data_IF_990009028486
#
_entry.id   IF_990009028486
#
_cell.length_a   1.000
_cell.length_b   1.000
_cell.length_c   1.000
_cell.angle_alpha   90.00
_cell.angle_beta   90.00
_cell.angle_gamma   90.00
#
_symmetry.space_group_name_H-M   'P 1'
#
loop_
_entity.id
_entity.type
_entity.pdbx_description
1 polymer ?
#
# COMPACT_ATOMS: atom_id res chain seq x y z
N UNK A 1 -6.10 3.84 -19.12
CA UNK A 1 -6.13 4.48 -18.36
C UNK A 1 -6.71 4.27 -16.68
N UNK A 2 -7.68 4.38 -16.25
CA UNK A 2 -8.49 4.12 -14.88
C UNK A 2 -7.74 2.90 -14.16
N UNK A 3 -7.25 1.60 -14.61
CA UNK A 3 -6.58 0.79 -14.67
C UNK A 3 -4.95 0.92 -13.94
N UNK A 4 -4.58 1.94 -14.47
CA UNK A 4 -2.83 2.18 -14.08
C UNK A 4 -2.86 4.12 -13.61
N UNK A 5 -3.63 4.55 -14.14
CA UNK A 5 -3.16 5.76 -13.02
C UNK A 5 -4.17 5.78 -12.17
N UNK A 6 -5.26 5.78 -11.58
CA UNK A 6 -6.07 6.01 -10.72
C UNK A 6 -5.47 5.10 -9.51
N UNK A 7 -4.90 3.63 -9.27
CA UNK A 7 -4.28 2.80 -8.27
C UNK A 7 -2.55 3.82 -7.98
N UNK A 8 -2.08 4.54 -8.64
CA UNK A 8 -0.75 5.32 -8.55
C UNK A 8 -1.22 6.37 -8.13
N UNK A 9 -2.21 7.15 -8.72
CA UNK A 9 -2.66 8.09 -7.44
C UNK A 9 -3.12 8.23 -6.17
N UNK A 10 -4.02 6.94 -6.01
CA UNK A 10 -4.15 6.32 -4.32
C UNK A 10 -3.45 6.04 -3.81
N UNK A 11 -2.20 5.44 -4.11
CA UNK A 11 -1.31 5.09 -3.53
C UNK A 11 0.13 6.17 -3.29
N UNK A 12 0.15 6.91 -3.90
CA UNK A 12 0.35 8.40 -3.79
C UNK A 12 0.19 9.00 -2.96
N UNK A 13 -1.26 9.15 -2.42
CA UNK A 13 -1.93 10.14 -1.81
C UNK A 13 -2.23 9.61 0.04
N UNK A 14 -1.77 7.97 -0.37
CA UNK A 14 -1.92 7.26 1.07
C UNK A 14 -0.71 7.04 1.26
N UNK A 15 0.56 6.88 0.54
CA UNK A 15 1.66 7.60 1.18
C UNK A 15 2.04 9.21 1.95
N UNK A 16 1.66 9.40 1.27
CA UNK A 16 1.51 11.14 1.88
C UNK A 16 0.78 11.22 3.13
N UNK A 17 0.02 10.73 3.23
CA UNK A 17 -1.09 10.92 4.86
C UNK A 17 -0.23 10.16 5.79
N UNK A 18 0.45 8.78 5.31
CA UNK A 18 1.31 8.19 6.21
C UNK A 18 2.15 8.76 6.54
N UNK A 19 2.93 9.67 5.61
CA UNK A 19 3.93 10.23 6.28
C UNK A 19 4.02 11.36 6.77
N UNK A 20 2.65 12.04 6.84
CA UNK A 20 2.16 13.23 7.51
C UNK A 20 1.50 12.73 9.08
N UNK A 21 1.16 11.62 9.29
CA UNK A 21 0.25 10.83 10.53
C UNK A 21 0.71 10.18 11.29
N UNK A 22 1.82 9.32 10.84
CA UNK A 22 2.57 8.28 11.69
C UNK A 22 3.95 8.39 12.20
N UNK A 23 4.02 7.84 13.40
CA UNK A 23 5.21 8.04 13.90
C UNK A 23 6.68 7.31 13.41
N UNK A 24 7.64 7.90 13.48
CA UNK A 24 8.91 7.15 12.97
C UNK A 24 9.61 5.68 13.43
N UNK A 25 8.68 4.94 13.40
CA UNK A 25 8.99 3.77 13.73
C UNK A 25 9.26 2.62 12.39
N UNK A 26 10.18 1.58 12.70
CA UNK A 26 10.43 1.15 11.22
C UNK A 26 9.55 0.02 10.95
N UNK A 27 8.84 -0.61 11.90
CA UNK A 27 8.04 -1.51 11.65
C UNK A 27 6.80 -0.58 10.90
N UNK A 28 6.50 0.97 11.68
CA UNK A 28 5.35 1.04 10.79
C UNK A 28 5.25 1.70 9.65
N UNK A 29 6.66 2.36 9.35
CA UNK A 29 7.22 2.34 7.75
C UNK A 29 6.49 1.79 6.98
N UNK A 30 7.31 0.25 7.18
CA UNK A 30 7.36 -1.15 6.66
C UNK A 30 5.47 -1.48 6.08
N UNK A 31 5.02 -1.58 7.41
CA UNK A 31 3.48 -1.92 6.85
C UNK A 31 2.55 -0.88 6.39
N UNK A 32 2.95 0.40 7.40
CA UNK A 32 2.25 1.70 6.24
C UNK A 32 2.11 1.77 4.52
N UNK A 33 3.62 2.19 4.75
CA UNK A 33 3.59 2.10 3.39
C UNK A 33 4.09 0.96 2.17
N UNK A 34 4.42 -0.01 2.42
CA UNK A 34 4.17 -1.32 2.03
C UNK A 34 2.79 -1.82 1.60
N UNK A 35 2.24 -2.55 2.83
CA UNK A 35 1.24 -3.34 3.13
C UNK A 35 -0.37 -2.36 2.86
N UNK A 36 -0.80 -0.95 3.64
CA UNK A 36 -1.68 -0.33 3.84
C UNK A 36 -1.69 0.47 2.60
N UNK A 37 -0.80 0.81 1.66
CA UNK A 37 -0.94 1.97 0.69
C UNK A 37 -1.27 0.77 -0.37
N UNK A 38 -0.43 -0.64 -0.87
CA UNK A 38 -0.84 -1.55 -1.64
C UNK A 38 -2.50 -2.19 -1.25
N UNK A 39 -2.97 -2.19 -0.61
CA UNK A 39 -4.35 -2.69 -0.10
C UNK A 39 -5.00 -1.67 -0.58
N UNK A 40 -5.31 -0.30 0.07
CA UNK A 40 -5.52 1.01 -1.00
C UNK A 40 -5.73 1.37 -2.01
N UNK A 41 -4.84 1.23 -2.67
CA UNK A 41 -4.23 1.17 -4.47
C UNK A 41 -5.31 0.01 -5.17
N UNK A 42 -5.91 -0.99 -4.60
CA UNK A 42 -6.73 -1.91 -4.67
C UNK A 42 -8.21 -1.39 -4.21
N UNK A 43 -8.42 -1.32 -3.38
CA UNK A 43 -9.87 -1.01 -2.75
C UNK A 43 -10.14 -0.43 -3.44
N UNK A 44 -9.85 1.03 -3.87
CA UNK A 44 -10.50 2.29 -4.20
C UNK A 44 -10.73 2.79 -5.60
N UNK A 45 -9.80 1.76 -6.46
CA UNK A 45 -10.33 1.66 -7.98
C UNK A 45 -11.17 0.66 -8.13
N UNK A 46 -11.23 -0.47 -7.55
CA UNK A 46 -12.22 -1.47 -7.74
C UNK A 46 -13.76 -1.13 -7.21
N UNK A 47 -13.76 -0.32 -6.11
CA UNK A 47 -15.04 0.63 -5.57
C UNK A 47 -15.62 1.55 -6.73
N UNK A 48 -14.73 2.22 -7.42
CA UNK A 48 -14.73 3.57 -8.27
C UNK A 48 -15.15 2.29 -9.53
N UNK A 49 -14.96 1.33 -10.00
CA UNK A 49 -14.95 0.56 -11.23
C UNK A 49 -16.07 -0.15 -11.01
N UNK A 50 -16.53 -0.61 -10.11
CA UNK A 50 -17.83 -1.25 -9.52
C UNK A 50 -19.21 -0.05 -9.24
N UNK A 51 -19.17 1.56 -8.73
CA UNK A 51 -19.72 2.37 -9.14
C UNK A 51 -20.46 3.00 -10.27
N UNK A 52 -19.22 3.00 -11.05
CA UNK A 52 -19.09 3.53 -12.90
C UNK A 52 -19.95 2.00 -13.62
N UNK A 53 -19.54 0.97 -13.00
CA UNK A 53 -20.40 0.13 -13.99
C UNK A 53 -22.09 0.24 -13.56
N UNK A 54 -21.99 -0.35 -12.43
CA UNK A 54 -23.79 0.07 -11.97
C UNK A 54 -24.37 1.27 -12.54
N UNK A 55 -23.67 2.64 -12.13
CA UNK A 55 -24.15 3.42 -13.30
C UNK A 55 -24.71 3.54 -14.23
N UNK A 56 -23.69 2.91 -15.19
CA UNK A 56 -23.09 3.12 -16.85
C UNK A 56 -24.12 1.86 -17.73
N UNK A 57 -24.26 0.52 -17.18
CA UNK A 57 -24.50 -0.55 -17.55
C UNK A 57 -25.03 -1.49 -16.74
N UNK A 58 -26.31 -1.94 -16.47
CA UNK A 58 -26.92 -2.88 -15.73
C UNK A 58 -26.95 -4.01 -15.74
N UNK A 59 -26.79 -4.36 -17.24
CA UNK A 59 -27.48 -5.76 -17.87
C UNK A 59 -26.08 -6.37 -19.12
N UNK A 60 -25.05 -6.08 -19.45
CA UNK A 60 -24.26 -6.26 -20.49
C UNK A 60 -23.27 -7.11 -20.80
N UNK A 61 -22.72 -7.51 -19.15
CA UNK A 61 -21.38 -8.16 -19.24
C UNK A 61 -21.97 -9.14 -17.92
N UNK A 62 -21.59 -10.32 -17.97
CA UNK A 62 -21.75 -11.99 -17.03
C UNK A 62 -20.88 -12.07 -15.82
N UNK A 63 -20.23 -10.66 -15.16
CA UNK A 63 -19.89 -10.43 -13.86
C UNK A 63 -21.14 -10.64 -13.09
N UNK A 64 -21.23 -12.26 -12.04
CA UNK A 64 -21.85 -12.67 -10.64
C UNK A 64 -22.54 -11.59 -10.36
N UNK A 65 -23.45 -10.94 -10.53
CA UNK A 65 -24.37 -9.49 -10.08
C UNK A 65 -24.34 -9.50 -8.28
N UNK A 66 -23.95 -10.79 -7.82
CA UNK A 66 -23.85 -11.21 -6.29
C UNK A 66 -22.26 -10.42 -5.72
N UNK A 67 -23.02 -9.07 -5.18
CA UNK A 67 -21.97 -8.36 -4.47
C UNK A 67 -21.30 -9.00 -3.55
N UNK A 68 -21.67 -10.41 -2.57
CA UNK A 68 -20.91 -11.51 -1.74
C UNK A 68 -19.55 -11.58 -3.01
N UNK A 69 -19.50 -12.39 -4.07
CA UNK A 69 -18.64 -12.67 -4.62
C UNK A 69 -17.48 -11.66 -5.16
N UNK A 70 -18.26 -10.57 -5.32
CA UNK A 70 -17.10 -9.37 -5.80
C UNK A 70 -16.00 -8.88 -4.50
N UNK A 71 -16.98 -8.76 -3.46
CA UNK A 71 -16.88 -8.13 -2.34
C UNK A 71 -15.25 -9.29 -1.89
N UNK A 72 -15.77 -10.76 -1.88
CA UNK A 72 -14.80 -11.65 -1.52
C UNK A 72 -13.52 -11.77 -2.10
N UNK A 73 -14.00 -11.61 -3.58
CA UNK A 73 -12.32 -11.55 -5.07
C UNK A 73 -12.03 -9.87 -4.68
N UNK A 74 -12.84 -8.90 -4.04
CA UNK A 74 -11.73 -7.34 -3.96
C UNK A 74 -11.01 -7.82 -2.33
N UNK A 75 -11.40 -8.81 -1.28
CA UNK A 75 -10.81 -8.55 -0.19
C UNK A 75 -9.46 -9.51 -0.10
N UNK A 76 -9.92 -10.74 -0.53
CA UNK A 76 -8.84 -11.37 -1.42
C UNK A 76 -7.30 -10.71 -2.06
N UNK A 77 -7.88 -10.11 -3.29
CA UNK A 77 -6.91 -9.78 -4.08
C UNK A 77 -6.17 -8.45 -3.25
N UNK A 78 -6.88 -7.41 -2.78
CA UNK A 78 -6.18 -6.49 -1.77
C UNK A 78 -5.43 -6.52 -0.70
N UNK A 79 -5.68 -7.73 0.00
CA UNK A 79 -4.55 -8.50 0.79
C UNK A 79 -3.51 -9.44 0.55
N UNK A 80 -3.93 -9.80 -0.67
CA UNK A 80 -2.44 -10.18 -1.54
C UNK A 80 -1.81 -9.04 -1.80
N UNK A 81 -1.86 -7.92 -1.97
CA UNK A 81 -1.27 -7.35 -3.32
C UNK A 81 -0.80 -6.21 -1.89
N UNK A 82 -1.33 -6.25 -0.96
CA UNK A 82 -1.07 -5.57 0.26
C UNK A 82 0.61 -6.48 0.77
N UNK A 83 0.17 -7.61 1.40
CA UNK A 83 1.26 -8.38 1.55
C UNK A 83 2.15 -8.60 0.90
N UNK A 84 2.13 -9.00 -1.12
CA UNK A 84 3.84 -8.48 -1.25
C UNK A 84 4.51 -7.61 -1.40
N UNK A 85 3.40 -6.38 -1.46
CA UNK A 85 4.20 -5.30 -1.34
C UNK A 85 4.55 -5.31 -0.39
N UNK A 86 3.86 -5.43 0.97
CA UNK A 86 4.95 -5.26 2.14
C UNK A 86 5.82 -5.68 2.25
N UNK A 87 6.08 -6.94 1.71
CA UNK A 87 6.59 -8.08 2.24
C UNK A 87 8.33 -7.64 1.03
N UNK A 88 7.38 -7.23 0.08
CA UNK A 88 9.05 -6.58 -0.78
C UNK A 88 9.53 -5.42 -0.27
N UNK A 89 8.58 -4.94 0.07
CA UNK A 89 9.41 -3.37 1.38
C UNK A 89 10.21 -3.64 2.34
N UNK A 90 9.67 -4.87 2.79
CA UNK A 90 10.91 -5.28 4.12
C UNK A 90 12.11 -5.98 3.63
N UNK A 91 12.15 -6.55 2.55
CA UNK A 91 13.09 -7.19 1.94
C UNK A 91 14.33 -6.14 1.79
N UNK A 92 13.75 -4.91 0.51
CA UNK A 92 14.48 -4.05 0.17
C UNK A 92 15.01 -3.06 1.62
N UNK A 93 14.13 -2.76 2.81
CA UNK A 93 14.31 -2.05 3.78
C UNK A 93 15.78 -3.15 4.30
N UNK A 94 15.57 -4.47 4.67
CA UNK A 94 16.94 -5.34 5.12
C UNK A 94 17.85 -5.43 4.50
N UNK A 95 18.14 -5.44 3.01
CA UNK A 95 19.03 -6.06 2.39
C UNK A 95 19.94 -4.79 1.66
N UNK A 96 19.12 -3.99 1.30
CA UNK A 96 19.22 -2.61 0.46
C UNK A 96 18.71 -1.36 0.87
N UNK A 97 18.75 -0.80 1.95
CA UNK A 97 18.06 0.55 2.97
C UNK A 97 18.23 1.22 1.51
N UNK A 98 19.26 1.85 0.86
CA UNK A 98 19.57 2.77 -0.05
C UNK A 98 18.65 2.95 -1.26
N UNK A 99 18.06 1.78 -1.42
CA UNK A 99 16.97 1.38 -2.53
C UNK A 99 15.28 1.92 -2.27
N UNK A 100 15.40 2.36 -1.36
CA UNK A 100 14.03 2.77 -0.72
C UNK A 100 14.27 4.34 -0.25
N UNK A 101 14.27 5.17 -1.34
CA UNK A 101 14.66 6.87 -1.62
C UNK A 101 13.84 7.51 -0.40
N UNK A 102 12.75 7.02 0.33
CA UNK A 102 11.71 7.60 1.34
C UNK A 102 12.22 6.51 2.58
N UNK A 103 13.68 6.28 2.92
CA UNK A 103 14.23 5.81 4.24
C UNK A 103 15.51 6.88 4.15
N UNK A 104 14.84 7.69 4.78
CA UNK A 104 15.66 8.67 5.81
C UNK A 104 16.89 8.23 6.50
N UNK A 105 18.07 7.87 5.73
CA UNK A 105 19.32 7.11 6.62
C UNK A 105 19.82 8.30 7.67
N UNK A 106 19.06 9.26 7.79
CA UNK A 106 19.20 10.51 9.13
C UNK A 106 18.84 10.56 10.26
N UNK A 107 17.24 9.29 10.21
CA UNK A 107 16.69 9.24 10.96
C UNK A 107 16.52 7.99 12.23
N UNK A 108 16.31 6.96 11.04
CA UNK A 108 16.09 5.98 11.11
C UNK A 108 17.64 4.93 11.82
N UNK A 109 18.89 5.57 10.70
CA UNK A 109 20.17 5.02 11.48
C UNK A 109 21.17 5.63 12.54
N UNK A 110 20.69 6.34 12.91
CA UNK A 110 21.77 7.13 14.08
C UNK A 110 21.67 6.71 15.96
N UNK A 111 20.34 5.26 15.80
CA UNK A 111 20.67 4.45 16.97
C UNK A 111 21.69 3.72 16.72
N UNK A 112 22.08 3.19 15.80
CA UNK A 112 23.55 1.98 15.28
C UNK A 112 24.99 2.75 15.86
N UNK A 113 24.50 3.81 15.79
CA UNK A 113 26.29 4.45 15.54
C UNK A 113 26.79 5.18 16.84
N UNK A 114 25.81 4.81 17.89
CA UNK A 114 26.57 5.87 19.26
C UNK A 114 27.57 5.03 19.58
N UNK A 115 28.77 4.80 19.44
CA UNK A 115 29.77 4.05 20.61
C UNK A 115 29.38 4.17 21.99
N UNK A 116 28.91 3.19 22.74
CA UNK A 116 28.53 2.85 23.96
C UNK A 116 30.14 3.12 24.83
N UNK A 117 30.41 4.26 25.14
CA UNK A 117 31.26 4.81 26.61
C UNK A 117 31.03 3.56 27.69
N UNK A 118 32.12 2.78 27.59
CA UNK A 118 31.94 1.92 28.91
C UNK A 118 32.56 2.60 29.79
N UNK A 119 31.87 2.13 30.90
CA UNK A 119 32.01 2.70 32.41
C UNK A 119 33.43 2.50 32.14
#
# INVERSE_FOLDING_TARGET
LVLGLMPALVAQGVNYLIQRFLPKHMFIFILGRGYVAGVMSVIIPAIFLFTTHQAFSPKELGLSNDIVDWVVTLVILSFTEGSLTGMVLAVFVVYKPHWVVCLNDTEYLQGISEPRKMP
#
